data_IF_177316204739
#
_entry.id   IF_177316204739
#
_cell.length_a   1.000
_cell.length_b   1.000
_cell.length_c   1.000
_cell.angle_alpha   90.00
_cell.angle_beta   90.00
_cell.angle_gamma   90.00
#
_symmetry.space_group_name_H-M   'P 1'
#
loop_
_entity.id
_entity.type
_entity.pdbx_description
1 polymer ?
#
# COMPACT_ATOMS: atom_id res chain seq x y z
N UNK A 1 2.71 -5.96 26.74
CA UNK A 1 1.60 -6.69 26.72
C UNK A 1 0.75 -6.46 26.16
N UNK A 2 0.52 -6.79 24.52
CA UNK A 2 -0.36 -6.79 23.85
C UNK A 2 -2.10 -7.79 24.23
N UNK A 3 -3.07 -7.46 24.62
CA UNK A 3 -3.82 -8.17 24.78
C UNK A 3 -4.51 -8.71 22.97
N UNK A 4 -4.47 -9.53 22.99
CA UNK A 4 -5.03 -10.22 21.95
C UNK A 4 -6.39 -9.97 21.69
N UNK A 5 -6.63 -9.16 21.02
CA UNK A 5 -8.41 -8.53 20.65
C UNK A 5 -9.16 -10.01 20.99
N UNK A 6 -9.75 -10.70 21.64
CA UNK A 6 -10.98 -11.41 21.99
C UNK A 6 -11.72 -11.67 19.95
N UNK A 7 -11.25 -12.90 20.25
CA UNK A 7 -11.42 -13.48 18.28
C UNK A 7 -12.73 -13.37 18.30
N UNK A 8 -13.70 -13.47 19.36
CA UNK A 8 -15.33 -13.28 19.37
C UNK A 8 -16.00 -12.24 18.17
N UNK A 9 -14.78 -11.00 18.93
CA UNK A 9 -15.20 -9.51 19.03
C UNK A 9 -14.81 -9.01 17.56
N UNK A 10 -13.82 -9.86 17.21
CA UNK A 10 -12.86 -9.87 15.89
C UNK A 10 -13.99 -10.17 14.63
N UNK A 11 -14.55 -11.14 14.99
CA UNK A 11 -15.24 -11.65 14.14
C UNK A 11 -16.37 -11.19 14.15
N UNK A 12 -16.93 -10.76 14.72
CA UNK A 12 -18.76 -9.83 14.65
C UNK A 12 -17.69 -8.48 14.28
N UNK A 13 -16.74 -7.96 14.50
CA UNK A 13 -16.61 -6.39 13.37
C UNK A 13 -16.12 -6.77 12.09
N UNK A 14 -15.24 -8.01 11.87
CA UNK A 14 -15.41 -8.53 10.22
C UNK A 14 -16.65 -8.58 9.90
N UNK A 15 -17.62 -9.62 10.32
CA UNK A 15 -18.42 -9.48 9.85
C UNK A 15 -19.92 -8.09 9.82
N UNK A 16 -19.48 -7.24 10.43
CA UNK A 16 -19.92 -6.07 10.10
C UNK A 16 -19.58 -4.64 8.94
N UNK A 17 -18.01 -5.62 9.05
CA UNK A 17 -17.27 -4.85 7.73
C UNK A 17 -17.92 -5.82 6.25
N UNK A 18 -18.11 -6.77 6.72
CA UNK A 18 -18.26 -7.69 5.14
C UNK A 18 -19.83 -6.96 4.73
N UNK A 19 -20.79 -7.18 6.24
CA UNK A 19 -21.98 -6.96 5.69
C UNK A 19 -22.41 -5.65 5.28
N UNK A 20 -21.91 -4.33 5.85
CA UNK A 20 -21.81 -2.83 5.08
C UNK A 20 -20.88 -3.72 3.83
N UNK A 21 -19.85 -3.73 3.54
CA UNK A 21 -19.58 -3.89 1.83
C UNK A 21 -20.14 -4.68 1.13
N UNK A 22 -21.39 -5.96 1.53
CA UNK A 22 -22.21 -6.35 0.63
C UNK A 22 -23.40 -5.10 -0.20
N UNK A 23 -24.19 -4.85 1.24
CA UNK A 23 -24.78 -3.61 1.19
C UNK A 23 -24.33 -1.89 0.14
N UNK A 24 -22.78 -2.14 0.40
CA UNK A 24 -21.99 -1.02 -0.31
C UNK A 24 -21.83 -1.73 -2.27
N UNK A 25 -22.29 -2.79 -2.58
CA UNK A 25 -21.86 -3.12 -3.70
C UNK A 25 -20.55 -3.80 -3.97
N UNK A 26 -19.71 -4.14 -3.01
CA UNK A 26 -18.83 -5.19 -2.77
C UNK A 26 -18.99 -6.46 -4.12
N UNK A 27 -17.95 -6.54 -5.26
CA UNK A 27 -18.45 -7.48 -5.93
C UNK A 27 -18.36 -8.74 -5.70
N UNK A 28 -18.97 -10.16 -5.80
CA UNK A 28 -18.80 -11.51 -5.14
C UNK A 28 -17.51 -12.08 -5.44
N UNK A 29 -17.14 -11.33 -6.83
CA UNK A 29 -15.91 -11.78 -7.21
C UNK A 29 -15.19 -10.74 -8.22
N UNK A 30 -13.98 -10.13 -7.65
CA UNK A 30 -13.20 -9.20 -8.88
C UNK A 30 -12.88 -10.00 -10.36
N UNK A 31 -13.00 -9.82 -11.12
CA UNK A 31 -12.90 -10.29 -12.67
C UNK A 31 -11.11 -10.11 -13.08
N UNK A 32 -10.83 -8.56 -12.72
CA UNK A 32 -9.56 -8.21 -12.80
C UNK A 32 -8.84 -7.95 -11.37
N UNK A 33 -7.94 -8.96 -11.35
CA UNK A 33 -7.15 -8.59 -10.13
C UNK A 33 -5.88 -7.40 -10.28
N UNK A 34 -6.13 -6.94 -9.21
CA UNK A 34 -4.93 -5.58 -8.69
C UNK A 34 -3.80 -5.94 -9.69
N UNK A 35 -3.11 -5.52 -10.34
CA UNK A 35 -1.85 -5.28 -11.57
C UNK A 35 -0.44 -5.37 -9.94
N UNK A 36 0.03 -6.41 -9.94
CA UNK A 36 1.78 -5.68 -9.38
C UNK A 36 2.61 -4.89 -10.12
N UNK A 37 3.32 -4.61 -9.76
CA UNK A 37 4.63 -4.13 -10.45
C UNK A 37 5.48 -5.16 -10.62
N UNK A 38 6.50 -5.60 -12.01
CA UNK A 38 7.69 -6.07 -12.42
C UNK A 38 8.82 -4.91 -12.66
N UNK A 39 8.65 -3.78 -11.91
CA UNK A 39 9.80 -2.74 -11.90
C UNK A 39 9.99 -2.32 -10.19
N UNK A 40 11.29 -2.59 -10.18
CA UNK A 40 11.26 -2.17 -8.39
C UNK A 40 11.75 -0.83 -7.93
N UNK A 41 11.85 0.39 -9.36
CA UNK A 41 12.14 1.55 -9.07
C UNK A 41 10.63 2.37 -9.12
N UNK A 42 9.78 1.76 -10.00
CA UNK A 42 8.29 2.35 -9.72
C UNK A 42 7.57 1.27 -8.36
N UNK A 43 7.81 0.70 -8.19
CA UNK A 43 7.01 0.61 -6.57
C UNK A 43 7.72 0.81 -5.74
N UNK A 44 8.72 1.31 -5.38
CA UNK A 44 9.64 2.13 -4.77
C UNK A 44 9.08 3.35 -4.75
N UNK A 45 9.04 3.98 -5.45
CA UNK A 45 8.75 5.30 -6.12
C UNK A 45 6.83 5.25 -5.74
N UNK A 46 6.18 4.56 -5.70
CA UNK A 46 4.84 4.32 -5.50
C UNK A 46 5.05 4.26 -3.65
N UNK A 47 5.53 3.25 -3.59
CA UNK A 47 5.68 3.00 -1.93
C UNK A 47 5.87 4.35 -1.45
N UNK A 48 6.90 5.24 -1.26
CA UNK A 48 7.26 6.57 -0.93
C UNK A 48 6.47 7.50 -1.02
N UNK A 49 5.98 7.83 -2.67
CA UNK A 49 5.42 9.06 -2.76
C UNK A 49 4.11 8.59 -2.26
N UNK A 50 3.37 7.56 -2.22
CA UNK A 50 1.60 7.23 -1.65
C UNK A 50 1.61 8.06 -0.01
N UNK A 51 2.68 8.19 0.59
CA UNK A 51 1.89 8.69 1.82
C UNK A 51 1.94 10.39 1.74
N UNK A 52 0.59 10.62 1.98
CA UNK A 52 0.02 12.21 2.27
C UNK A 52 -0.45 13.17 1.17
N UNK A 53 0.05 12.16 -0.48
CA UNK A 53 -0.37 12.40 -1.50
C UNK A 53 -1.45 11.95 -2.25
N UNK A 54 -2.19 12.66 -3.14
CA UNK A 54 -2.49 12.75 -4.39
C UNK A 54 -2.27 11.38 -4.95
N UNK A 55 -3.05 10.39 -4.68
CA UNK A 55 -2.91 9.25 -5.61
C UNK A 55 -2.38 9.50 -7.36
N UNK A 56 -3.84 9.90 -7.52
CA UNK A 56 -4.60 10.17 -9.15
C UNK A 56 -3.04 11.59 -9.67
N UNK A 57 -3.26 12.60 -8.82
CA UNK A 57 -3.33 13.83 -9.19
C UNK A 57 -1.30 13.92 -9.49
N UNK A 58 -0.61 13.35 -8.33
CA UNK A 58 0.57 13.08 -8.15
C UNK A 58 1.18 12.14 -7.99
N UNK A 59 0.98 10.69 -7.45
CA UNK A 59 1.91 9.56 -7.82
C UNK A 59 1.82 8.74 -8.91
N UNK A 60 0.28 8.49 -9.27
CA UNK A 60 0.21 8.08 -10.58
C UNK A 60 0.83 8.16 -11.84
N UNK A 61 1.20 9.49 -11.99
CA UNK A 61 1.78 10.26 -13.04
C UNK A 61 2.96 10.05 -13.13
N UNK A 62 4.06 10.08 -12.09
CA UNK A 62 5.11 9.59 -11.76
C UNK A 62 6.00 8.86 -11.63
N UNK A 63 4.76 7.55 -11.39
CA UNK A 63 5.20 6.15 -11.57
C UNK A 63 5.18 5.81 -13.12
N UNK A 64 4.11 6.47 -13.58
CA UNK A 64 3.71 6.38 -15.17
C UNK A 64 4.76 6.96 -15.87
N UNK A 65 5.64 7.63 -15.83
CA UNK A 65 7.07 8.29 -16.06
C UNK A 65 8.29 7.13 -15.86
N UNK A 66 8.24 7.00 -14.51
CA UNK A 66 9.24 6.06 -14.75
C UNK A 66 9.14 4.58 -15.07
N UNK A 67 8.08 4.63 -15.28
CA UNK A 67 8.37 3.15 -16.05
C UNK A 67 8.16 3.60 -17.69
N UNK A 68 8.41 4.73 -17.91
CA UNK A 68 8.08 5.02 -19.87
C UNK A 68 9.40 5.73 -19.81
N UNK A 69 10.27 6.46 -18.80
CA UNK A 69 11.27 7.18 -19.19
C UNK A 69 12.41 6.45 -18.68
N UNK A 70 12.42 5.18 -17.83
CA UNK A 70 13.66 4.52 -17.01
C UNK A 70 13.73 2.79 -16.71
N UNK A 71 13.03 2.46 -18.53
CA UNK A 71 12.71 0.82 -18.23
C UNK A 71 13.79 -0.18 -17.60
N UNK A 72 14.88 0.78 -17.54
CA UNK A 72 16.03 -0.32 -17.17
C UNK A 72 16.38 -0.12 -15.24
N UNK A 73 15.65 1.02 -15.04
CA UNK A 73 15.42 0.91 -13.19
C UNK A 73 14.96 0.33 -12.21
N UNK A 74 14.71 -1.28 -13.34
CA UNK A 74 13.47 -2.24 -12.97
C UNK A 74 14.07 -3.20 -11.73
N UNK A 75 15.81 -2.96 -11.42
CA UNK A 75 16.30 -3.91 -10.21
C UNK A 75 16.86 -2.72 -9.20
N UNK A 76 17.11 -3.29 -8.31
CA UNK A 76 17.45 -2.36 -6.72
C UNK A 76 19.30 -2.04 -7.21
N UNK A 77 19.87 -2.83 -7.78
CA UNK A 77 21.19 -2.40 -8.28
C UNK A 77 21.45 -1.30 -9.32
N UNK A 78 20.40 -0.83 -10.34
CA UNK A 78 19.90 -0.21 -11.20
C UNK A 78 19.57 1.52 -10.11
N UNK A 79 19.10 1.24 -9.24
CA UNK A 79 18.75 2.12 -8.31
C UNK A 79 19.58 2.77 -7.22
N UNK A 80 20.37 1.61 -6.92
CA UNK A 80 22.10 2.12 -6.28
C UNK A 80 22.92 3.03 -6.83
N UNK A 81 22.97 2.71 -8.26
CA UNK A 81 24.00 3.22 -9.75
C UNK A 81 22.88 5.09 -9.34
N UNK A 82 21.58 4.92 -9.34
CA UNK A 82 20.98 6.37 -9.59
C UNK A 82 21.20 7.48 -8.07
N UNK A 83 20.97 6.54 -7.25
CA UNK A 83 21.02 7.25 -5.83
C UNK A 83 22.43 7.89 -5.73
N UNK A 84 23.75 6.88 -6.02
CA UNK A 84 24.79 7.35 -6.18
C UNK A 84 25.50 8.43 -7.02
N UNK A 85 24.60 8.70 -8.45
CA UNK A 85 24.52 9.99 -8.87
C UNK A 85 23.84 11.38 -8.77
N UNK A 86 22.99 11.04 -7.56
CA UNK A 86 22.40 12.12 -7.02
C UNK A 86 21.06 12.50 -8.14
N UNK A 87 20.39 11.13 -8.54
CA UNK A 87 19.82 11.73 -9.56
C UNK A 87 18.17 10.97 -9.45
N UNK A 88 17.97 10.89 -7.40
CA UNK A 88 16.37 10.89 -7.39
C UNK A 88 15.60 12.08 -7.52
N UNK A 89 16.07 12.67 -6.96
CA UNK A 89 14.78 14.47 -7.44
C UNK A 89 14.31 14.06 -8.78
N UNK A 90 15.40 13.98 -10.14
CA UNK A 90 14.67 13.71 -11.40
C UNK A 90 13.86 12.68 -11.83
N UNK A 91 14.49 10.99 -10.80
CA UNK A 91 13.91 9.77 -10.91
C UNK A 91 12.51 10.11 -10.31
N UNK A 92 12.54 10.56 -9.37
CA UNK A 92 10.79 10.79 -8.65
C UNK A 92 9.84 12.15 -9.44
N UNK A 93 10.72 12.42 -10.18
CA UNK A 93 10.10 14.31 -10.30
C UNK A 93 9.80 15.14 -9.13
N UNK A 94 10.59 15.44 -8.11
CA UNK A 94 10.08 15.17 -6.90
C UNK A 94 11.34 16.25 -5.67
N UNK A 95 11.10 17.15 -5.56
CA UNK A 95 12.17 17.90 -4.52
C UNK A 95 12.02 18.03 -3.28
N UNK A 96 11.00 17.59 -2.74
CA UNK A 96 10.61 17.49 -1.10
C UNK A 96 11.88 16.88 -0.46
N UNK A 97 12.77 17.32 0.51
CA UNK A 97 13.97 16.45 0.76
C UNK A 97 13.69 15.07 1.13
N UNK A 98 12.57 15.01 2.56
CA UNK A 98 11.92 13.75 3.18
C UNK A 98 11.55 12.94 2.17
N UNK A 99 11.41 12.81 0.89
CA UNK A 99 10.50 12.38 0.22
C UNK A 99 11.98 11.50 -0.81
N UNK A 100 12.50 12.27 -0.74
CA UNK A 100 14.39 11.64 -1.84
C UNK A 100 14.99 10.60 -0.84
N UNK A 101 15.24 11.22 0.51
CA UNK A 101 15.84 10.75 1.53
C UNK A 101 15.18 9.39 1.93
N UNK A 102 13.97 9.54 2.21
CA UNK A 102 13.38 7.53 2.11
C UNK A 102 13.25 7.26 1.08
N UNK A 103 13.46 7.41 -0.19
CA UNK A 103 13.88 6.18 -1.42
C UNK A 103 14.96 6.02 -1.13
N UNK A 104 16.14 6.70 -0.83
CA UNK A 104 17.59 6.39 -1.07
C UNK A 104 17.69 5.53 0.35
N UNK A 105 17.33 5.91 1.32
CA UNK A 105 17.13 4.60 2.21
C UNK A 105 16.50 3.67 2.13
N UNK A 106 15.78 3.62 1.43
CA UNK A 106 14.84 2.25 1.04
C UNK A 106 15.63 1.36 -0.20
N UNK A 107 16.42 2.39 -1.35
CA UNK A 107 17.09 1.70 -1.77
C UNK A 107 18.43 0.98 -0.77
N UNK A 108 19.29 1.49 0.01
CA UNK A 108 20.08 1.28 0.33
C UNK A 108 19.89 0.24 1.47
N UNK A 109 18.65 -0.19 2.04
CA UNK A 109 18.60 -1.24 2.83
C UNK A 109 18.24 -2.08 1.94
N UNK A 110 17.68 -2.40 0.72
CA UNK A 110 17.82 -3.43 0.04
C UNK A 110 18.53 -3.86 -0.43
N UNK A 111 19.59 -2.98 -1.01
CA UNK A 111 21.03 -3.10 -1.54
C UNK A 111 21.60 -3.97 -0.29
N UNK A 112 21.53 -3.23 0.84
CA UNK A 112 22.35 -3.91 2.04
C UNK A 112 22.09 -5.35 2.69
N UNK A 113 20.42 -5.66 2.32
CA UNK A 113 19.89 -7.16 2.35
C UNK A 113 19.43 -8.35 0.87
N UNK A 114 20.61 -7.68 -0.03
CA UNK A 114 20.91 -8.33 -0.67
C UNK A 114 19.28 -8.93 -1.93
N UNK A 115 19.10 -7.62 -2.02
CA UNK A 115 17.40 -7.66 -2.59
C UNK A 115 17.40 -7.21 -3.99
N UNK A 116 17.31 -7.71 -5.08
CA UNK A 116 17.46 -7.15 -6.07
C UNK A 116 16.53 -6.92 -7.24
N UNK A 117 15.56 -7.94 -7.14
CA UNK A 117 14.65 -8.18 -7.96
C UNK A 117 12.94 -7.62 -6.97
N UNK A 118 12.01 -7.40 -8.03
CA UNK A 118 10.67 -8.01 -7.42
C UNK A 118 10.07 -8.69 -6.65
N UNK A 119 10.88 -10.16 -7.32
CA UNK A 119 10.47 -11.32 -6.51
C UNK A 119 11.59 -11.59 -5.21
N UNK A 120 12.65 -11.28 -5.29
CA UNK A 120 13.10 -10.93 -3.83
C UNK A 120 12.46 -10.43 -3.06
N UNK A 121 11.96 -9.23 -3.56
CA UNK A 121 11.27 -8.18 -2.35
C UNK A 121 10.03 -8.53 -2.04
N UNK A 122 9.39 -9.63 -2.87
CA UNK A 122 8.15 -10.17 -2.63
C UNK A 122 8.61 -11.39 -1.46
N UNK A 123 9.63 -12.06 -1.72
CA UNK A 123 10.34 -13.14 -0.70
C UNK A 123 10.46 -12.53 0.41
N UNK A 124 11.05 -11.63 0.73
CA UNK A 124 11.50 -10.80 1.96
C UNK A 124 10.57 -10.34 2.57
N UNK A 125 9.61 -9.31 2.04
CA UNK A 125 8.40 -9.07 2.88
C UNK A 125 7.62 -10.26 3.14
N UNK A 126 8.25 -11.47 3.20
CA UNK A 126 7.19 -12.60 3.73
C UNK A 126 8.02 -13.25 4.95
N UNK A 127 8.95 -12.38 4.91
CA UNK A 127 10.20 -12.36 6.70
C UNK A 127 9.34 -12.30 7.83
N UNK A 128 9.12 -12.21 9.12
CA UNK A 128 8.97 -11.58 9.93
C UNK A 128 9.57 -9.97 10.36
N UNK A 129 11.30 -11.22 10.10
CA UNK A 129 12.45 -10.69 10.59
C UNK A 129 12.83 -8.99 9.88
N UNK A 130 12.67 -9.73 7.69
CA UNK A 130 12.71 -8.28 7.29
C UNK A 130 12.10 -7.62 7.25
N UNK A 131 10.61 -7.89 8.07
CA UNK A 131 9.34 -6.52 7.81
C UNK A 131 9.86 -5.83 9.72
N UNK A 132 10.18 -6.09 10.40
CA UNK A 132 10.41 -6.04 11.24
C UNK A 132 12.15 -5.22 11.44
N UNK A 133 12.72 -5.45 10.52
CA UNK A 133 14.06 -4.41 10.08
C UNK A 133 13.62 -3.36 9.54
N UNK A 134 12.61 -3.51 8.32
CA UNK A 134 12.02 -2.36 7.33
C UNK A 134 11.40 -1.14 8.15
N UNK A 135 11.08 -1.38 9.20
CA UNK A 135 10.17 -0.58 10.30
C UNK A 135 10.85 0.22 11.05
N UNK A 136 12.22 -0.27 11.46
CA UNK A 136 12.99 0.96 11.32
C UNK A 136 13.75 1.85 10.85
N UNK A 137 13.26 2.14 9.29
CA UNK A 137 13.62 2.59 8.42
C UNK A 137 12.80 4.21 8.61
N UNK A 138 13.29 5.64 8.96
CA UNK A 138 12.45 6.79 9.33
C UNK A 138 11.54 6.62 8.51
N UNK A 139 10.64 6.83 8.36
CA UNK A 139 9.65 7.25 7.69
C UNK A 139 8.44 6.31 7.31
N UNK A 140 9.01 4.64 7.81
CA UNK A 140 8.18 3.30 6.85
C UNK A 140 7.58 2.95 8.02
N UNK A 141 6.40 2.78 7.85
CA UNK A 141 5.60 2.80 8.83
C UNK A 141 4.88 1.14 8.45
N UNK A 142 4.02 -0.12 9.31
CA UNK A 142 3.42 -0.95 9.24
C UNK A 142 2.58 -0.63 7.90
N UNK A 143 1.97 0.44 7.47
CA UNK A 143 0.69 0.80 6.33
C UNK A 143 2.08 0.39 5.27
N UNK A 144 2.79 1.14 5.30
CA UNK A 144 4.10 1.17 4.04
C UNK A 144 4.19 -0.44 3.47
N UNK A 145 4.65 -1.46 4.48
CA UNK A 145 5.35 -2.85 4.34
C UNK A 145 3.66 -3.06 3.80
N UNK A 146 2.95 -2.76 3.92
CA UNK A 146 1.29 -4.27 3.89
C UNK A 146 1.18 -3.38 2.19
N UNK A 147 1.53 -1.66 1.92
CA UNK A 147 1.05 -1.58 0.67
C UNK A 147 1.90 -2.33 -0.39
N UNK A 148 3.76 -2.03 0.16
CA UNK A 148 4.18 -2.82 -0.69
C UNK A 148 4.30 -4.46 -1.25
N UNK A 149 3.53 -5.13 0.32
CA UNK A 149 2.89 -6.30 0.16
C UNK A 149 2.20 -6.52 -0.76
N UNK A 150 1.25 -5.92 -0.88
CA UNK A 150 -0.38 -5.56 -2.16
C UNK A 150 0.60 -5.04 -3.38
N UNK A 151 1.41 -4.41 -3.92
CA UNK A 151 1.99 -4.22 -4.58
C UNK A 151 2.92 -5.06 -5.71
N UNK A 152 3.90 -6.17 -4.62
CA UNK A 152 4.38 -7.31 -5.11
C UNK A 152 3.21 -8.71 -5.16
N UNK A 153 1.99 -8.52 -4.52
CA UNK A 153 1.19 -9.35 -5.03
C UNK A 153 0.89 -10.42 -3.46
N UNK A 154 1.45 -9.80 -2.04
CA UNK A 154 1.05 -10.70 -0.84
C UNK A 154 -0.73 -10.11 -0.74
N UNK A 155 -1.23 -10.85 0.29
CA UNK A 155 -2.80 -10.73 0.57
C UNK A 155 -2.24 -10.03 1.75
N UNK A 156 -2.57 -8.69 1.77
CA UNK A 156 -2.62 -7.56 2.58
C UNK A 156 -3.74 -6.35 2.52
N UNK A 157 -3.71 -5.99 3.85
CA UNK A 157 -4.96 -4.56 3.91
C UNK A 157 -3.78 -3.73 4.20
N UNK A 158 -3.71 -2.33 3.21
CA UNK A 158 -2.66 -1.18 3.97
C UNK A 158 -3.62 -0.30 5.03
N UNK A 159 -3.97 -0.40 6.26
CA UNK A 159 -4.96 0.35 6.97
C UNK A 159 -4.12 1.86 6.90
N UNK A 160 -5.02 2.68 6.13
CA UNK A 160 -4.66 4.15 5.97
C UNK A 160 -6.15 4.98 6.31
N UNK A 161 -6.17 5.93 5.96
CA UNK A 161 -7.45 6.97 5.84
C UNK A 161 -8.70 6.70 5.41
N UNK A 162 -8.63 6.04 4.34
CA UNK A 162 -9.90 5.29 3.37
C UNK A 162 -10.04 3.87 4.59
N UNK A 163 -9.22 2.93 4.67
CA UNK A 163 -9.74 1.61 5.65
C UNK A 163 -10.33 2.31 7.04
N UNK A 164 -9.81 3.79 7.89
CA UNK A 164 -10.27 3.60 9.29
C UNK A 164 -11.75 4.54 8.84
N UNK A 165 -11.66 5.24 7.77
CA UNK A 165 -12.98 6.07 7.13
C UNK A 165 -14.09 5.18 7.33
N UNK A 166 -14.30 3.82 6.37
CA UNK A 166 -14.95 2.69 6.01
C UNK A 166 -14.85 1.93 7.30
N UNK A 167 -14.63 1.58 8.35
CA UNK A 167 -14.00 1.14 9.51
C UNK A 167 -15.94 2.06 9.83
N UNK A 168 -15.32 3.41 10.42
CA UNK A 168 -15.97 3.91 11.24
C UNK A 168 -17.36 4.04 10.62
N UNK A 169 -17.24 4.28 9.19
CA UNK A 169 -18.68 3.86 8.66
C UNK A 169 -19.67 2.72 9.13
N UNK A 170 -19.32 1.38 8.80
CA UNK A 170 -19.35 0.25 9.51
C UNK A 170 -19.59 0.20 10.94
N UNK A 171 -19.38 1.40 11.83
CA UNK A 171 -19.65 1.15 13.58
C UNK A 171 -18.85 0.48 14.03
N UNK A 172 -17.90 0.82 13.45
CA UNK A 172 -16.65 0.35 14.75
C UNK A 172 -15.62 0.73 15.20
N UNK A 173 -15.67 1.27 16.62
CA UNK A 173 -15.00 2.30 17.52
C UNK A 173 -13.54 2.09 17.43
N UNK A 174 -12.79 0.81 17.66
CA UNK A 174 -11.52 0.80 17.38
C UNK A 174 -11.13 1.01 16.30
N UNK A 175 -9.93 1.92 16.20
CA UNK A 175 -9.14 2.46 15.10
C UNK A 175 -7.28 2.05 15.10
N UNK A 176 -7.22 1.04 15.84
CA UNK A 176 -5.59 0.26 16.42
C UNK A 176 -5.38 -0.27 14.68
N UNK A 177 -4.46 -0.02 13.92
CA UNK A 177 -3.58 -0.53 12.78
C UNK A 177 -3.85 -2.08 12.80
N UNK A 178 -3.34 -2.88 13.95
CA UNK A 178 -3.41 -4.42 14.07
C UNK A 178 -4.87 -4.71 13.89
N UNK A 179 -5.51 -4.17 14.93
CA UNK A 179 -7.22 -4.76 15.16
C UNK A 179 -7.84 -4.57 13.40
N UNK A 180 -7.61 -3.22 13.13
CA UNK A 180 -8.46 -2.38 11.63
C UNK A 180 -7.93 -3.83 10.43
N UNK A 181 -6.58 -4.33 10.47
CA UNK A 181 -5.84 -4.93 9.38
C UNK A 181 -6.30 -6.40 9.41
N UNK A 182 -6.59 -6.87 10.85
CA UNK A 182 -7.09 -7.96 11.41
C UNK A 182 -8.61 -8.10 11.16
N UNK A 183 -9.38 -7.11 11.26
CA UNK A 183 -10.78 -7.02 10.76
C UNK A 183 -10.90 -7.11 9.49
N UNK A 184 -10.03 -6.00 8.78
CA UNK A 184 -10.48 -5.90 7.17
C UNK A 184 -10.23 -7.14 6.65
N UNK A 185 -9.28 -8.30 6.82
CA UNK A 185 -8.27 -9.28 6.48
C UNK A 185 -9.69 -10.53 6.40
N UNK A 186 -10.62 -10.41 7.65
CA UNK A 186 -11.70 -11.46 7.91
C UNK A 186 -12.25 -11.10 7.17
N UNK A 187 -13.03 -9.69 6.83
CA UNK A 187 -14.23 -9.31 6.18
C UNK A 187 -13.46 -9.97 5.07
N UNK A 188 -12.82 -9.45 3.91
CA UNK A 188 -12.21 -10.11 2.76
C UNK A 188 -12.85 -11.52 2.60
N UNK A 189 -11.70 -12.78 3.68
CA UNK A 189 -12.14 -14.00 3.40
C UNK A 189 -13.24 -14.22 3.68
N UNK A 190 -14.39 -13.71 4.53
CA UNK A 190 -15.89 -13.67 4.48
C UNK A 190 -16.31 -13.69 3.21
N UNK A 191 -15.81 -12.68 2.51
CA UNK A 191 -16.72 -12.25 1.64
C UNK A 191 -16.40 -13.04 -0.08
N UNK A 192 -15.27 -13.97 0.40
CA UNK A 192 -14.41 -14.77 -0.35
C UNK A 192 -13.66 -13.89 -1.43
N UNK A 193 -13.37 -12.77 -1.38
CA UNK A 193 -12.48 -12.51 -2.45
C UNK A 193 -10.96 -12.14 -1.73
N UNK A 194 -10.00 -11.33 -2.50
CA UNK A 194 -8.73 -11.10 -2.17
C UNK A 194 -8.47 -9.97 -1.10
N UNK A 195 -7.86 -10.10 0.23
CA UNK A 195 -7.48 -8.65 0.68
C UNK A 195 -6.85 -7.97 -0.59
N UNK A 196 -6.01 -7.79 -0.82
CA UNK A 196 -5.99 -6.43 -2.04
C UNK A 196 -6.57 -6.03 -2.83
N UNK A 197 -7.44 -6.91 -3.27
CA UNK A 197 -8.88 -6.33 -4.45
C UNK A 197 -9.49 -5.74 -3.73
N UNK A 198 -10.06 -6.05 -2.11
CA UNK A 198 -10.76 -5.54 -0.67
C UNK A 198 -10.34 -4.75 -0.30
N UNK A 199 -9.26 -4.24 -0.38
CA UNK A 199 -8.63 -3.08 0.09
C UNK A 199 -8.67 -1.57 -1.31
N UNK A 200 -8.16 -2.32 -2.35
CA UNK A 200 -8.23 -1.49 -3.35
C UNK A 200 -9.81 -0.79 -3.71
N UNK A 201 -11.30 -1.54 -3.41
CA UNK A 201 -12.11 -1.74 -3.29
C UNK A 201 -12.85 -0.23 -2.29
N UNK A 202 -12.25 -0.41 -1.07
CA UNK A 202 -12.30 0.20 -0.20
C UNK A 202 -11.60 1.89 -0.72
N UNK A 203 -10.34 1.89 -0.77
CA UNK A 203 -9.83 3.02 -1.45
C UNK A 203 -10.67 3.65 -2.70
N UNK A 204 -10.93 2.89 -3.56
CA UNK A 204 -11.59 3.65 -4.72
C UNK A 204 -12.78 4.10 -4.54
N UNK A 205 -13.57 3.64 -3.19
CA UNK A 205 -14.84 4.13 -2.93
C UNK A 205 -14.89 5.32 -1.94
N UNK A 206 -14.01 5.35 -0.69
CA UNK A 206 -13.80 6.03 -0.17
C UNK A 206 -12.99 8.05 -0.90
N UNK A 207 -12.29 7.27 -2.00
CA UNK A 207 -11.24 8.18 -2.74
C UNK A 207 -12.62 9.18 -3.21
N UNK A 208 -13.21 8.48 -3.76
CA UNK A 208 -14.29 9.07 -5.10
C UNK A 208 -15.57 10.00 -4.07
N UNK A 209 -15.97 9.31 -2.83
CA UNK A 209 -16.81 10.13 -2.14
C UNK A 209 -16.25 11.07 -1.20
N UNK A 210 -14.81 11.34 -0.76
CA UNK A 210 -14.05 12.52 -0.51
C UNK A 210 -13.47 13.51 -1.51
N UNK A 211 -13.73 13.49 -2.92
CA UNK A 211 -13.92 14.50 -4.19
C UNK A 211 -15.41 14.91 -3.79
N UNK A 212 -15.58 15.90 -3.67
CA UNK A 212 -16.50 16.66 -3.95
C UNK A 212 -16.67 16.53 -5.52
N UNK A 213 -18.00 15.86 -5.55
CA UNK A 213 -18.79 16.03 -7.14
C UNK A 213 -18.83 17.50 -7.57
N UNK A 214 -17.73 18.39 -8.15
CA UNK A 214 -18.12 19.01 -8.61
C UNK A 214 -19.13 18.85 -10.09
N UNK A 215 -20.52 18.51 -9.44
CA UNK A 215 -21.45 18.88 -10.77
C UNK A 215 -21.55 20.02 -11.09
N UNK A 216 -20.67 20.05 -12.36
CA UNK A 216 -20.74 20.53 -13.40
C UNK A 216 -21.89 19.98 -14.66
N UNK A 217 -23.05 20.78 -14.20
CA UNK A 217 -24.33 21.06 -14.70
C UNK A 217 -23.45 21.58 -16.42
N UNK A 218 -23.72 20.85 -17.22
CA UNK A 218 -23.70 21.70 -18.26
C UNK A 218 -24.32 21.25 -19.84
#
# INVERSE_FOLDING_TARGET
>A
MTCQPDRRELLKAARRVADFASTHGVPHSYAARRATYDHAGALLADAVLQAGLSYRSVVMPRVGRILKEFPDANRVSALVCLVEKNNTAHFLDWQHPTKLGRFDLLVSFLDSEEIDTIDDIRVALGSKKFRADLILLNGIGPKTIDYMSCLVGIEAIAVDRHIKTFAIKAGLENDDYDYLKNVFSVAADLLSISRREFDAWVWSREARKQSPQLDLAF
#
